data_IF_930757772081
#
_entry.id   IF_930757772081
#
_cell.length_a   1.000
_cell.length_b   1.000
_cell.length_c   1.000
_cell.angle_alpha   90.00
_cell.angle_beta   90.00
_cell.angle_gamma   90.00
#
_symmetry.space_group_name_H-M   'P 1'
#
loop_
_entity.id
_entity.type
_entity.pdbx_description
1 polymer ?
#
# COMPACT_ATOMS: atom_id res chain seq x y z
N UNK A 1 6.41 -16.91 -4.09
CA UNK A 1 6.04 -15.30 -3.62
C UNK A 1 5.12 -15.27 -5.58
N UNK A 2 3.57 -14.72 -4.65
CA UNK A 2 3.06 -14.21 -5.87
C UNK A 2 3.18 -12.83 -5.75
N UNK A 3 3.31 -11.75 -6.26
CA UNK A 3 3.77 -10.64 -6.77
C UNK A 3 2.37 -9.65 -7.33
N UNK A 4 1.85 -9.38 -6.60
CA UNK A 4 0.54 -8.81 -7.20
C UNK A 4 0.46 -7.27 -7.04
N UNK A 5 0.47 -7.14 -8.53
CA UNK A 5 -0.12 -5.44 -9.09
C UNK A 5 -1.24 -4.86 -8.55
N UNK A 6 -1.26 -3.52 -8.44
CA UNK A 6 -2.57 -2.72 -7.64
C UNK A 6 -3.31 -2.98 -8.93
N UNK A 7 -3.55 -3.37 -10.26
CA UNK A 7 -4.65 -3.85 -10.80
C UNK A 7 -5.53 -4.91 -10.70
N UNK A 8 -4.48 -5.83 -9.86
CA UNK A 8 -4.80 -7.40 -9.51
C UNK A 8 -5.67 -6.53 -7.78
N UNK A 9 -5.73 -5.71 -7.11
CA UNK A 9 -6.39 -5.59 -5.79
C UNK A 9 -7.78 -5.86 -5.83
N UNK A 10 -8.49 -6.42 -5.26
CA UNK A 10 -10.31 -5.85 -5.12
C UNK A 10 -10.52 -4.74 -5.34
N UNK A 11 -11.35 -4.32 -6.26
CA UNK A 11 -11.60 -2.98 -6.77
C UNK A 11 -12.12 -2.02 -5.40
N UNK A 12 -12.85 -2.61 -4.58
CA UNK A 12 -13.17 -1.68 -3.09
C UNK A 12 -11.67 -0.86 -2.46
N UNK A 13 -10.78 -1.82 -2.58
CA UNK A 13 -9.77 -1.61 -2.17
C UNK A 13 -8.44 -0.31 -2.98
N UNK A 14 -8.89 -0.63 -4.31
CA UNK A 14 -8.48 0.08 -5.28
C UNK A 14 -8.98 1.58 -5.36
N UNK A 15 -10.37 1.51 -5.19
CA UNK A 15 -11.29 2.93 -5.19
C UNK A 15 -11.31 3.60 -3.76
N UNK A 16 -10.99 2.56 -2.58
CA UNK A 16 -9.97 3.41 -1.18
C UNK A 16 -8.41 4.08 -1.18
N UNK A 17 -7.88 3.72 -1.98
CA UNK A 17 -6.62 4.10 -2.54
C UNK A 17 -6.42 5.33 -3.45
N UNK A 18 -7.66 5.16 -4.36
CA UNK A 18 -7.52 6.56 -5.01
C UNK A 18 -7.98 7.48 -4.36
N UNK A 19 -9.59 7.25 -3.42
CA UNK A 19 -10.17 8.46 -2.41
C UNK A 19 -9.17 8.98 -1.65
N UNK A 20 -8.28 7.83 -1.10
CA UNK A 20 -6.60 8.60 -0.19
C UNK A 20 -5.97 9.23 -1.01
N UNK A 21 -5.84 9.30 -2.10
CA UNK A 21 -4.77 9.93 -2.82
C UNK A 21 -5.25 11.18 -3.22
N UNK A 22 -6.76 11.48 -3.58
CA UNK A 22 -7.03 12.93 -4.18
C UNK A 22 -7.45 13.25 -2.86
N UNK A 23 -8.03 12.75 -1.60
CA UNK A 23 -7.81 13.97 -0.64
C UNK A 23 -6.70 14.36 0.32
N UNK A 24 -5.53 13.86 -0.17
CA UNK A 24 -4.33 14.33 0.09
C UNK A 24 -3.50 15.29 -1.03
N UNK A 25 -4.25 15.30 -2.29
CA UNK A 25 -3.96 16.01 -3.35
C UNK A 25 -2.36 15.02 -3.74
N UNK A 26 -2.78 13.60 -4.32
CA UNK A 26 -1.60 12.65 -4.80
C UNK A 26 -2.54 12.25 -5.84
N UNK A 27 -1.75 12.13 -6.96
CA UNK A 27 -2.20 10.79 -8.04
C UNK A 27 -1.95 9.79 -8.00
N UNK A 28 -2.68 8.60 -8.53
CA UNK A 28 -2.32 7.26 -8.41
C UNK A 28 -0.45 6.62 -8.81
N UNK A 29 -0.96 7.33 -9.91
CA UNK A 29 0.61 7.47 -11.09
C UNK A 29 1.90 7.88 -9.79
N UNK A 30 1.91 8.65 -9.00
CA UNK A 30 3.10 9.01 -7.95
C UNK A 30 3.32 8.02 -7.32
N UNK A 31 2.69 6.65 -7.46
CA UNK A 31 3.00 5.55 -6.04
C UNK A 31 3.17 4.40 -7.04
N UNK A 32 4.25 3.98 -6.53
CA UNK A 32 4.06 2.23 -6.93
C UNK A 32 3.65 1.11 -5.73
N UNK A 33 2.83 0.28 -6.36
CA UNK A 33 1.85 -0.88 -5.13
C UNK A 33 2.12 -1.72 -5.39
N UNK A 34 2.61 -2.76 -4.58
CA UNK A 34 3.48 -3.91 -4.87
C UNK A 34 2.33 -4.32 -3.24
N UNK A 35 1.81 -5.66 -4.12
CA UNK A 35 1.54 -6.89 -3.06
C UNK A 35 2.69 -7.69 -3.17
N UNK A 36 3.00 -7.84 -1.41
CA UNK A 36 3.80 -9.44 -1.54
C UNK A 36 3.55 -10.19 -0.59
N UNK A 37 3.21 -11.30 -1.36
CA UNK A 37 3.14 -12.60 -0.18
C UNK A 37 4.23 -12.88 0.57
N UNK A 38 4.34 -12.44 1.40
CA UNK A 38 6.03 -12.36 2.35
C UNK A 38 5.59 -13.61 2.82
N UNK A 39 6.97 -14.72 2.00
CA UNK A 39 7.37 -15.18 3.27
C UNK A 39 7.96 -15.53 4.76
N UNK A 40 7.26 -15.78 5.59
CA UNK A 40 8.32 -14.90 6.71
C UNK A 40 9.22 -15.91 7.21
N UNK A 41 10.60 -15.29 7.09
CA UNK A 41 11.75 -16.21 6.94
C UNK A 41 11.70 -17.09 9.00
N UNK A 42 11.09 -17.84 8.73
CA UNK A 42 10.70 -18.89 10.04
C UNK A 42 9.48 -19.76 10.11
N UNK A 43 9.07 -20.05 8.44
CA UNK A 43 7.64 -21.04 8.54
C UNK A 43 7.15 -22.24 8.87
N UNK A 44 6.30 -21.41 10.06
CA UNK A 44 5.50 -22.44 10.36
C UNK A 44 4.10 -22.69 9.66
N UNK A 45 3.36 -23.87 9.28
CA UNK A 45 2.22 -23.75 9.09
C UNK A 45 1.26 -22.91 9.69
N UNK A 46 1.30 -21.08 9.29
CA UNK A 46 0.21 -19.94 10.09
C UNK A 46 0.64 -19.24 8.38
N UNK A 47 -0.80 -18.92 8.56
CA UNK A 47 -1.22 -17.61 7.54
C UNK A 47 0.32 -16.68 7.35
N UNK A 48 0.22 -17.17 5.54
CA UNK A 48 1.19 -15.84 5.15
C UNK A 48 0.44 -14.45 4.90
N UNK A 49 1.49 -13.52 5.83
CA UNK A 49 0.95 -11.85 5.99
C UNK A 49 1.45 -11.55 4.87
N UNK A 50 0.10 -10.96 4.42
CA UNK A 50 -0.12 -10.64 2.76
C UNK A 50 0.59 -8.86 3.20
N UNK A 51 1.00 -8.59 2.61
CA UNK A 51 1.96 -7.23 2.88
C UNK A 51 1.53 -6.18 1.50
N UNK A 52 1.19 -5.36 1.50
CA UNK A 52 1.56 -3.93 0.64
C UNK A 52 2.77 -2.95 0.48
N UNK A 53 3.53 -2.90 -0.26
CA UNK A 53 4.58 -2.20 -0.56
C UNK A 53 3.92 -1.07 -1.34
N UNK A 54 3.88 0.42 -0.76
CA UNK A 54 4.09 1.86 -1.52
C UNK A 54 5.02 2.48 -1.83
N UNK A 55 5.46 3.16 -2.49
CA UNK A 55 6.61 3.63 -2.55
C UNK A 55 6.17 4.98 -3.60
N UNK A 56 6.49 6.53 -2.98
CA UNK A 56 5.89 7.48 -3.83
C UNK A 56 7.35 7.87 -4.89
N UNK A 57 7.08 7.73 -6.26
CA UNK A 57 8.00 8.21 -7.01
C UNK A 57 8.63 9.51 -6.96
N UNK A 58 8.60 10.22 -6.38
CA UNK A 58 8.65 11.76 -6.39
C UNK A 58 9.96 11.65 -5.09
N UNK A 59 9.77 11.13 -4.17
CA UNK A 59 10.80 11.18 -3.18
C UNK A 59 11.41 10.01 -2.76
N UNK A 60 11.06 8.59 -3.45
CA UNK A 60 11.70 7.59 -3.05
C UNK A 60 11.01 6.85 -1.82
N UNK A 61 10.31 7.25 -1.18
CA UNK A 61 9.87 6.82 0.00
C UNK A 61 9.23 5.69 0.11
N UNK A 62 9.54 4.64 0.40
CA UNK A 62 8.81 3.39 0.91
C UNK A 62 8.17 2.82 2.01
N UNK A 63 6.92 2.68 1.83
CA UNK A 63 6.39 2.22 3.50
C UNK A 63 5.83 0.47 2.66
N UNK A 64 5.24 -0.10 3.63
CA UNK A 64 4.96 -1.57 4.01
C UNK A 64 3.30 -1.50 4.81
N UNK A 65 2.50 -2.06 4.56
CA UNK A 65 0.88 -2.25 5.16
C UNK A 65 0.83 -3.29 5.43
N UNK A 66 0.13 -3.68 6.13
CA UNK A 66 -0.45 -5.37 6.37
C UNK A 66 -1.67 -5.45 6.08
N UNK A 67 -1.78 -6.20 4.59
CA UNK A 67 -2.76 -6.51 3.89
C UNK A 67 -3.54 -8.14 4.45
N UNK A 68 -5.10 -8.50 5.15
CA UNK A 68 -5.11 -9.58 5.64
C UNK A 68 -6.07 -9.48 6.73
N UNK A 69 -6.57 -10.14 7.25
CA UNK A 69 -7.80 -11.14 8.26
C UNK A 69 -8.38 -9.65 9.29
N UNK A 70 -8.92 -8.53 8.63
CA UNK A 70 -9.68 -7.80 9.34
C UNK A 70 -8.43 -6.18 9.41
N UNK A 71 -7.34 -5.80 8.71
CA UNK A 71 -7.09 -4.70 8.59
C UNK A 71 -7.04 -4.32 6.78
N UNK A 72 -7.48 -3.08 7.08
CA UNK A 72 -7.81 -2.24 5.85
C UNK A 72 -6.44 -1.35 5.09
N UNK A 73 -5.41 -2.31 4.17
CA UNK A 73 -4.36 -1.11 4.28
C UNK A 73 -4.51 -0.30 3.86
N UNK A 74 -5.47 0.27 2.99
CA UNK A 74 -5.54 1.17 2.35
C UNK A 74 -6.16 2.54 3.66
N UNK A 75 -6.51 1.77 4.36
CA UNK A 75 -6.89 2.74 5.77
C UNK A 75 -5.33 3.15 6.60
N UNK A 76 -4.47 2.41 6.56
CA UNK A 76 -2.97 2.73 7.31
C UNK A 76 -2.16 3.61 6.51
N UNK A 77 -2.26 3.32 5.30
CA UNK A 77 -2.05 4.20 4.00
C UNK A 77 -2.15 5.82 4.32
N UNK A 78 -4.12 6.07 4.36
CA UNK A 78 -4.18 7.18 4.29
C UNK A 78 -3.99 8.01 5.64
N UNK A 79 -3.67 7.13 6.93
CA UNK A 79 -3.10 7.97 8.15
C UNK A 79 -1.26 8.01 8.03
N UNK A 80 -1.21 7.54 6.99
CA UNK A 80 0.46 7.61 6.51
C UNK A 80 0.47 9.01 5.94
N UNK A 81 -0.23 9.05 4.88
CA UNK A 81 -0.64 10.42 3.66
C UNK A 81 -1.00 11.34 4.67
N UNK A 82 -1.93 11.39 5.93
CA UNK A 82 -1.99 12.39 6.55
C UNK A 82 -0.90 13.00 7.60
N UNK A 83 0.14 12.18 7.85
CA UNK A 83 1.33 12.52 8.47
C UNK A 83 2.09 12.79 7.98
N UNK A 84 2.63 13.19 6.24
CA UNK A 84 2.95 13.50 5.60
C UNK A 84 4.10 12.36 5.56
N UNK A 85 3.77 11.24 5.41
CA UNK A 85 4.81 10.35 5.89
C UNK A 85 5.63 9.14 4.85
N UNK A 86 5.00 10.64 3.37
CA UNK A 86 5.56 9.85 1.81
C UNK A 86 6.31 11.12 1.36
N UNK A 87 6.12 12.57 2.17
CA UNK A 87 6.58 13.85 2.09
C UNK A 87 5.60 14.43 1.56
N UNK A 88 5.50 15.82 0.88
CA UNK A 88 4.46 16.40 -0.18
C UNK A 88 4.00 16.32 -1.25
N UNK A 89 3.60 16.03 -1.85
CA UNK A 89 2.96 15.91 -3.29
C UNK A 89 3.38 16.24 -4.31
N UNK A 90 3.97 15.96 -5.38
CA UNK A 90 4.74 16.71 -6.42
C UNK A 90 3.65 17.74 -7.03
N UNK A 91 3.98 18.96 -7.03
CA UNK A 91 3.21 19.99 -7.59
C UNK A 91 2.83 20.02 -9.65
#
# INVERSE_FOLDING_TARGET
MVRKLFDEFPLDEQEDFEVACQKYEWILEDFVVVADEGNPPGGGPGHIPQVVAVEAKATGIRHYFQAGSGTSWTVDFEKALARKAFGDPPV
#
